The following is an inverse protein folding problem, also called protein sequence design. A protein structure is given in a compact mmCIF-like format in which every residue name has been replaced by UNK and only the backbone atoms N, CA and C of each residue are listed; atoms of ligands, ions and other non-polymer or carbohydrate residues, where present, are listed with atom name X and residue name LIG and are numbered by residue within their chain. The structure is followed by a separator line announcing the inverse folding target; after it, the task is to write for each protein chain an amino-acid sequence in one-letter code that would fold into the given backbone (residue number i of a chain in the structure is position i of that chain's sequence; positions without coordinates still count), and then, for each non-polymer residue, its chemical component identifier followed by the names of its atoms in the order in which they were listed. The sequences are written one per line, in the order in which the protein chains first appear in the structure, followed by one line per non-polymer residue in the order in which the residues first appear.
data_IF_955336459452
#
_entry.id   IF_955336459452
#
_cell.length_a   1.000
_cell.length_b   1.000
_cell.length_c   1.000
_cell.angle_alpha   90.00
_cell.angle_beta   90.00
_cell.angle_gamma   90.00
#
_symmetry.space_group_name_H-M   'P 1'
#
loop_
_entity.id
_entity.type
_entity.pdbx_description
1 polymer ?
#
# COMPACT_ATOMS: atom_id res chain seq x y z
N UNK A 1 6.08 -42.84 -12.99
CA UNK A 1 6.24 -42.14 -12.20
C UNK A 1 7.16 -41.26 -12.25
N UNK A 2 6.91 -40.35 -13.28
CA UNK A 2 7.48 -38.32 -13.27
C UNK A 2 7.39 -37.40 -14.03
N UNK A 3 5.71 -37.56 -14.20
CA UNK A 3 5.03 -36.25 -14.75
C UNK A 3 3.94 -35.14 -13.60
N UNK A 4 3.92 -36.42 -12.03
CA UNK A 4 3.21 -35.48 -11.43
C UNK A 4 3.82 -34.68 -10.67
N UNK A 5 5.44 -34.76 -10.02
CA UNK A 5 6.30 -33.71 -10.05
C UNK A 5 6.57 -32.53 -10.22
N UNK A 6 6.55 -32.49 -11.52
CA UNK A 6 6.58 -31.02 -12.87
C UNK A 6 5.58 -30.45 -12.28
N UNK A 7 4.59 -30.61 -12.38
CA UNK A 7 3.07 -29.50 -12.07
C UNK A 7 2.71 -29.03 -11.01
N UNK A 8 3.22 -29.33 -9.31
CA UNK A 8 3.25 -29.25 -8.62
C UNK A 8 4.60 -28.03 -8.27
N UNK A 9 6.10 -28.01 -8.96
CA UNK A 9 6.87 -27.55 -8.51
C UNK A 9 6.79 -25.77 -9.81
N UNK A 10 5.97 -26.39 -10.92
CA UNK A 10 5.46 -24.91 -11.36
C UNK A 10 4.37 -24.03 -10.77
N UNK A 11 3.11 -24.54 -10.16
CA UNK A 11 2.53 -23.92 -9.23
C UNK A 11 3.29 -23.15 -8.03
N UNK A 12 4.04 -23.82 -7.25
CA UNK A 12 5.14 -22.98 -6.53
C UNK A 12 6.05 -21.88 -7.01
N UNK A 13 6.12 -21.93 -8.82
CA UNK A 13 6.91 -20.95 -9.16
C UNK A 13 6.33 -19.66 -9.57
N UNK A 14 4.87 -19.73 -9.02
CA UNK A 14 4.48 -18.24 -9.07
C UNK A 14 4.80 -17.89 -7.78
N UNK A 15 5.98 -17.27 -7.36
CA UNK A 15 6.09 -16.37 -6.31
C UNK A 15 5.83 -14.94 -7.25
N UNK A 16 4.67 -14.94 -6.52
CA UNK A 16 3.85 -13.38 -6.85
C UNK A 16 4.47 -12.41 -6.30
N UNK A 17 5.07 -11.83 -7.47
CA UNK A 17 5.71 -10.67 -7.73
C UNK A 17 5.18 -9.70 -7.48
N UNK A 18 4.51 -9.03 -6.03
CA UNK A 18 3.81 -8.10 -5.50
C UNK A 18 4.72 -7.01 -6.26
N UNK A 19 4.20 -6.55 -7.17
CA UNK A 19 5.28 -5.36 -7.95
C UNK A 19 3.67 -4.36 -8.08
N UNK A 20 4.19 -4.08 -6.45
CA UNK A 20 2.84 -2.79 -5.72
C UNK A 20 3.24 -1.70 -6.62
N UNK A 21 2.15 -1.01 -7.33
CA UNK A 21 2.38 0.08 -8.24
C UNK A 21 1.73 0.94 -7.33
N UNK A 22 2.56 2.16 -7.87
CA UNK A 22 2.03 3.08 -7.25
C UNK A 22 1.00 4.41 -7.75
N UNK A 23 -0.15 4.64 -7.32
CA UNK A 23 -1.19 5.13 -8.10
C UNK A 23 -1.90 6.11 -7.24
N UNK A 24 -1.69 7.34 -7.98
CA UNK A 24 -2.20 8.51 -7.04
C UNK A 24 -3.59 8.62 -6.74
N UNK A 25 -4.19 8.66 -5.75
CA UNK A 25 -6.04 9.42 -5.62
C UNK A 25 -6.14 9.72 -7.19
N UNK A 26 -7.39 9.32 -7.48
CA UNK A 26 -8.21 9.94 -8.49
C UNK A 26 -8.76 10.75 -8.46
N UNK A 27 -9.38 11.16 -6.94
CA UNK A 27 -10.12 12.44 -6.36
C UNK A 27 -9.77 12.99 -5.10
N UNK A 28 -9.96 14.34 -5.52
CA UNK A 28 -9.37 14.98 -4.16
C UNK A 28 -7.94 15.80 -4.98
N UNK A 29 -7.58 17.24 -3.98
CA UNK A 29 -6.05 17.59 -4.18
C UNK A 29 -5.32 17.71 -3.39
N UNK A 30 -5.73 17.07 -2.09
CA UNK A 30 -4.73 16.83 -0.99
C UNK A 30 -5.23 18.48 0.12
N UNK A 31 -5.92 19.15 -0.44
CA UNK A 31 -6.25 20.60 0.36
C UNK A 31 -7.14 19.89 1.45
N UNK A 32 -7.57 20.70 2.54
CA UNK A 32 -8.28 20.70 3.75
C UNK A 32 -9.71 20.72 3.23
N UNK A 33 -10.31 21.63 2.14
CA UNK A 33 -11.59 21.53 1.23
C UNK A 33 -11.98 20.72 0.36
N UNK A 34 -10.34 19.48 0.22
CA UNK A 34 -10.42 18.66 -1.14
C UNK A 34 -9.35 17.60 -0.79
N UNK A 35 -10.19 16.80 0.64
CA UNK A 35 -8.95 15.56 0.51
C UNK A 35 -8.53 14.65 -0.47
N UNK A 36 -7.50 14.27 -0.67
CA UNK A 36 -7.12 12.58 -1.36
C UNK A 36 -8.37 12.01 -0.71
N UNK A 37 -8.93 11.17 -1.84
CA UNK A 37 -9.80 10.15 -1.23
C UNK A 37 -8.74 8.78 -1.63
N UNK A 38 -8.73 7.81 -0.44
CA UNK A 38 -7.93 6.73 -0.31
C UNK A 38 -9.56 5.56 -0.71
N UNK A 39 -9.41 4.49 -1.50
CA UNK A 39 -9.82 3.41 -1.43
C UNK A 39 -9.22 1.87 -1.37
N UNK A 40 -7.27 2.23 -2.14
CA UNK A 40 -7.09 0.70 -2.33
C UNK A 40 -5.25 1.27 -2.04
N UNK A 41 -4.76 -0.22 -1.92
CA UNK A 41 -3.57 -0.30 -1.23
C UNK A 41 -2.40 0.14 -2.46
N UNK A 42 -2.83 0.90 -3.52
CA UNK A 42 -2.19 1.60 -4.46
C UNK A 42 -2.33 3.24 -4.24
N UNK A 43 -3.22 3.59 -3.79
CA UNK A 43 -3.28 4.91 -3.18
C UNK A 43 -2.03 5.02 -2.20
N UNK A 44 -2.18 3.87 -0.79
CA UNK A 44 -1.57 3.90 0.22
C UNK A 44 0.13 4.24 -0.21
N UNK A 45 0.13 2.79 -1.29
CA UNK A 45 1.54 2.81 -1.64
C UNK A 45 2.14 4.25 -2.25
N UNK A 46 1.47 5.16 -2.94
CA UNK A 46 1.35 6.50 -3.94
C UNK A 46 1.89 6.90 -2.67
N UNK A 47 1.17 7.17 -1.74
CA UNK A 47 1.61 8.18 -0.39
C UNK A 47 3.08 8.43 0.25
N UNK A 48 3.65 6.84 0.32
CA UNK A 48 4.76 6.47 0.89
C UNK A 48 6.06 6.87 -0.24
N UNK A 49 5.55 6.82 -1.49
CA UNK A 49 6.59 7.32 -2.37
C UNK A 49 6.89 9.12 -2.33
N UNK A 50 5.80 9.69 -2.17
CA UNK A 50 5.42 10.67 -2.16
C UNK A 50 5.38 11.60 -0.99
N UNK A 51 6.54 12.20 -0.60
CA UNK A 51 6.81 12.72 0.87
C UNK A 51 6.61 14.01 0.66
N UNK A 52 6.53 14.66 -0.45
CA UNK A 52 6.00 15.64 -0.71
C UNK A 52 3.89 16.27 -0.42
N UNK A 53 3.62 15.12 -0.36
CA UNK A 53 2.25 14.92 -0.50
C UNK A 53 1.94 14.16 1.25
N UNK A 54 2.71 13.86 2.14
CA UNK A 54 2.83 13.50 3.32
C UNK A 54 1.78 14.51 4.38
N UNK A 55 1.91 15.97 4.24
CA UNK A 55 1.32 16.85 5.01
C UNK A 55 -0.08 17.08 4.33
N UNK A 56 -0.45 16.67 2.87
CA UNK A 56 -2.31 16.67 2.86
C UNK A 56 -3.46 16.52 3.37
N UNK A 57 -4.18 16.43 2.83
CA UNK A 57 -5.44 15.59 4.04
C UNK A 57 -5.83 14.47 2.97
N UNK A 58 -6.20 13.67 4.18
CA UNK A 58 -6.59 12.17 3.40
C UNK A 58 -8.16 12.10 3.44
N UNK A 59 -9.00 11.37 3.01
CA UNK A 59 -10.21 10.34 3.35
C UNK A 59 -10.27 9.53 2.92
N UNK A 60 -10.69 8.23 3.68
CA UNK A 60 -10.48 6.62 3.53
C UNK A 60 -11.80 6.54 3.08
N UNK A 61 -11.85 6.15 1.93
CA UNK A 61 -13.64 5.36 1.08
C UNK A 61 -14.16 4.39 1.08
N UNK A 62 -13.11 3.50 0.94
CA UNK A 62 -12.98 1.87 1.39
C UNK A 62 -12.02 1.01 2.35
N UNK A 63 -12.36 0.35 2.94
CA UNK A 63 -11.79 -0.94 3.42
C UNK A 63 -10.51 -1.16 2.59
N UNK A 64 -9.58 -0.56 3.13
CA UNK A 64 -8.29 -1.22 2.24
C UNK A 64 -7.60 -2.62 3.22
N UNK A 65 -7.47 -3.93 2.62
CA UNK A 65 -6.58 -5.03 2.83
C UNK A 65 -5.04 -4.55 2.61
N UNK A 66 -4.35 -4.36 3.66
CA UNK A 66 -2.81 -4.04 3.82
C UNK A 66 -2.23 -5.31 4.05
N UNK A 67 -2.75 -6.75 4.20
CA UNK A 67 -2.01 -7.81 4.58
C UNK A 67 -1.18 -7.72 3.70
N UNK A 68 -0.97 -7.50 2.74
CA UNK A 68 0.40 -8.00 1.18
C UNK A 68 1.26 -6.69 1.59
N UNK A 69 1.30 -5.68 2.61
CA UNK A 69 2.75 -5.03 3.52
C UNK A 69 3.00 -5.70 4.62
N UNK A 70 2.70 -6.85 4.63
CA UNK A 70 3.45 -7.35 6.01
C UNK A 70 5.08 -8.10 5.50
N UNK A 71 5.39 -7.92 3.90
CA UNK A 71 6.92 -7.71 3.41
C UNK A 71 7.63 -6.21 3.44
N UNK A 72 7.03 -5.54 3.34
CA UNK A 72 7.11 -4.01 3.32
C UNK A 72 8.15 -3.72 4.18
N UNK A 73 8.92 -2.87 3.80
CA UNK A 73 10.15 -2.32 5.17
C UNK A 73 10.49 -3.16 5.95
N UNK A 74 11.27 -3.98 5.38
CA UNK A 74 11.86 -5.43 5.56
C UNK A 74 11.13 -6.47 6.59
N UNK A 75 9.93 -6.46 6.69
CA UNK A 75 8.78 -7.09 7.48
C UNK A 75 8.39 -5.99 8.21
N UNK A 76 8.13 -4.80 8.50
CA UNK A 76 7.78 -3.99 9.35
C UNK A 76 6.56 -3.55 8.60
N UNK A 77 5.63 -3.96 7.96
CA UNK A 77 4.75 -3.79 7.20
C UNK A 77 4.59 -2.45 6.90
N UNK A 78 3.38 -1.52 6.35
CA UNK A 78 3.02 0.03 6.27
C UNK A 78 3.74 0.66 7.16
N UNK A 79 4.68 1.65 6.69
CA UNK A 79 5.50 2.60 7.59
C UNK A 79 4.45 3.58 7.33
N UNK A 80 4.18 4.44 8.56
CA UNK A 80 3.39 5.32 8.83
C UNK A 80 4.42 7.06 8.10
N UNK A 81 3.25 7.70 7.99
CA UNK A 81 4.01 8.86 6.76
C UNK A 81 4.37 9.86 7.69
N UNK A 82 5.30 11.11 7.34
CA UNK A 82 5.49 12.14 7.97
C UNK A 82 7.35 11.80 8.64
N UNK A 83 7.97 13.30 8.79
CA UNK A 83 9.18 12.88 9.64
C UNK A 83 9.26 13.46 10.86
N UNK A 84 9.85 12.62 11.71
CA UNK A 84 10.19 12.95 13.15
C UNK A 84 9.07 12.07 14.18
N UNK A 85 8.99 13.07 15.50
CA UNK A 85 8.06 12.50 16.35
C UNK A 85 6.15 13.27 16.12
N UNK A 86 6.08 13.50 14.92
CA UNK A 86 4.82 13.48 14.35
C UNK A 86 4.08 13.26 13.23
N UNK A 87 4.76 11.81 13.19
CA UNK A 87 4.27 11.06 11.82
C UNK A 87 2.85 10.74 12.45
N UNK A 88 2.21 11.05 11.07
CA UNK A 88 0.81 10.66 11.11
C UNK A 88 0.38 8.82 10.44
N UNK A 89 0.44 8.52 11.76
CA UNK A 89 0.07 7.10 11.31
C UNK A 89 -1.58 7.01 10.62
N UNK A 90 -1.69 6.56 9.65
CA UNK A 90 -2.74 6.37 9.37
C UNK A 90 -3.49 5.20 9.68
N UNK A 91 -4.28 5.67 11.06
CA UNK A 91 -4.67 4.65 11.88
C UNK A 91 -6.41 4.77 11.06
N UNK A 92 -6.56 3.24 10.50
CA UNK A 92 -7.39 2.78 10.31
C UNK A 92 -7.33 1.17 9.53
N UNK A 93 -7.92 0.22 9.97
CA UNK A 93 -7.76 -1.26 9.64
C UNK A 93 -7.70 -1.67 8.65
N UNK A 94 -6.26 -1.53 8.58
CA UNK A 94 -5.28 -1.89 7.11
C UNK A 94 -5.34 -3.51 7.29
#
# INVERSE_FOLDING_TARGET
MKKIFTTILAILLTAMAYTQTATAPAVGDGSAGNPYQIATLNNLYWISQNPTKWYSHYIQTANINASATSTWNSGAGWQSIGYGNGAKSIQGNL
#
